data_IF_739863317994
#
_entry.id   IF_739863317994
#
_cell.length_a   1.000
_cell.length_b   1.000
_cell.length_c   1.000
_cell.angle_alpha   90.00
_cell.angle_beta   90.00
_cell.angle_gamma   90.00
#
_symmetry.space_group_name_H-M   'P 1'
#
loop_
_entity.id
_entity.type
_entity.pdbx_description
1 polymer ?
#
# COMPACT_ATOMS: atom_id res chain seq x y z
N UNK A 1 2.05 19.40 -8.55
CA UNK A 1 3.03 18.43 -8.24
C UNK A 1 3.87 17.11 -9.56
N UNK A 2 4.81 17.17 -9.57
CA UNK A 2 5.20 15.78 -10.50
C UNK A 2 4.55 14.52 -10.16
N UNK A 3 4.74 13.60 -10.62
CA UNK A 3 4.60 12.00 -9.66
C UNK A 3 5.26 11.50 -9.24
N UNK A 4 6.71 11.67 -9.34
CA UNK A 4 7.77 11.97 -8.35
C UNK A 4 7.58 12.28 -6.94
N UNK A 5 7.18 13.74 -7.21
CA UNK A 5 7.20 14.66 -5.65
C UNK A 5 5.91 13.90 -4.85
N UNK A 6 4.67 13.57 -5.83
CA UNK A 6 3.61 12.96 -5.29
C UNK A 6 3.57 11.81 -4.30
N UNK A 7 4.57 10.83 -4.77
CA UNK A 7 4.98 9.86 -4.54
C UNK A 7 6.08 10.01 -2.88
N UNK A 8 7.00 10.66 -3.32
CA UNK A 8 7.77 11.12 -1.72
C UNK A 8 6.70 11.50 -0.57
N UNK A 9 5.81 12.87 -1.23
CA UNK A 9 4.98 13.24 -0.08
C UNK A 9 4.15 12.37 0.45
N UNK A 10 3.45 11.53 -0.04
CA UNK A 10 2.42 10.92 0.12
C UNK A 10 3.60 9.44 1.08
N UNK A 11 5.17 9.12 0.89
CA UNK A 11 5.66 8.31 1.67
C UNK A 11 5.98 9.30 3.13
N UNK A 12 6.10 10.52 2.49
CA UNK A 12 6.73 11.03 3.92
C UNK A 12 5.40 11.64 5.07
N UNK A 13 4.75 11.81 4.38
CA UNK A 13 3.13 11.87 5.09
C UNK A 13 3.12 10.63 6.10
N UNK A 14 3.32 9.65 5.73
CA UNK A 14 2.97 8.27 5.84
C UNK A 14 4.42 7.90 6.95
N UNK A 15 5.39 8.16 6.93
CA UNK A 15 6.54 8.28 8.16
C UNK A 15 6.09 8.94 9.20
N UNK A 16 5.64 10.58 9.17
CA UNK A 16 5.48 10.90 10.27
C UNK A 16 4.42 10.36 11.04
N UNK A 17 3.17 9.77 10.65
CA UNK A 17 1.68 9.34 10.88
C UNK A 17 2.36 8.24 12.01
N UNK A 18 3.32 7.16 11.02
CA UNK A 18 3.87 6.08 11.64
C UNK A 18 4.31 6.26 13.05
N UNK A 19 5.25 7.38 12.62
CA UNK A 19 6.37 7.75 13.85
C UNK A 19 5.63 8.04 15.15
N UNK A 20 4.51 8.70 14.92
CA UNK A 20 3.72 9.78 16.07
C UNK A 20 2.75 9.21 16.58
N UNK A 21 2.04 8.20 15.91
CA UNK A 21 0.76 7.42 16.16
C UNK A 21 0.97 6.18 16.07
N UNK A 22 2.00 5.11 15.64
CA UNK A 22 2.02 3.39 15.64
C UNK A 22 3.70 3.86 16.52
N UNK A 23 3.55 4.62 17.60
CA UNK A 23 5.07 4.06 18.55
C UNK A 23 5.23 2.69 19.02
N UNK A 24 4.13 1.88 19.63
CA UNK A 24 3.95 0.48 19.25
C UNK A 24 4.65 -0.09 18.22
N UNK A 25 4.50 0.29 17.19
CA UNK A 25 5.07 -0.20 15.96
C UNK A 25 6.28 0.03 15.64
N UNK A 26 6.35 1.41 16.12
CA UNK A 26 7.74 2.02 15.58
C UNK A 26 9.46 1.44 16.19
N UNK A 27 8.90 1.19 17.29
CA UNK A 27 10.18 0.69 18.20
C UNK A 27 10.27 -1.00 17.91
N UNK A 28 9.60 -1.52 16.88
CA UNK A 28 10.00 -2.90 16.93
C UNK A 28 11.04 -2.93 16.00
N UNK A 29 12.23 -4.20 15.56
CA UNK A 29 13.27 -4.20 14.43
C UNK A 29 12.48 -4.40 13.24
N UNK A 30 13.36 -3.91 12.59
CA UNK A 30 12.89 -3.88 10.81
C UNK A 30 12.03 -5.25 10.36
N UNK A 31 12.53 -6.66 10.92
CA UNK A 31 12.11 -7.92 10.59
C UNK A 31 10.49 -7.99 11.42
N UNK A 32 10.41 -7.47 12.65
CA UNK A 32 8.85 -7.24 13.51
C UNK A 32 7.56 -6.51 13.03
N UNK A 33 8.52 -5.21 12.26
CA UNK A 33 7.79 -4.44 11.50
C UNK A 33 7.16 -4.75 10.18
N UNK A 34 7.87 -5.05 9.40
CA UNK A 34 7.28 -6.00 8.08
C UNK A 34 6.34 -7.20 8.55
N UNK A 35 6.68 -7.87 9.38
CA UNK A 35 6.02 -8.94 9.62
C UNK A 35 4.45 -8.35 9.72
N UNK A 36 4.51 -7.38 10.90
CA UNK A 36 3.16 -6.55 11.14
C UNK A 36 2.22 -6.45 9.72
N UNK A 37 3.48 -5.34 8.72
CA UNK A 37 2.49 -4.77 7.78
C UNK A 37 2.05 -6.32 6.57
N UNK A 38 2.59 -7.42 6.79
CA UNK A 38 2.45 -8.32 5.98
C UNK A 38 1.17 -9.61 6.56
N UNK A 39 1.10 -9.05 7.47
CA UNK A 39 -0.04 -9.42 8.29
C UNK A 39 -1.40 -8.90 8.31
N UNK A 40 -1.17 -7.10 8.10
CA UNK A 40 -2.39 -5.86 7.77
C UNK A 40 -2.59 -6.44 6.27
N UNK A 41 -1.49 -6.42 5.24
CA UNK A 41 -2.08 -6.95 3.60
C UNK A 41 -2.50 -8.13 3.60
N UNK A 42 -2.21 -9.22 4.52
CA UNK A 42 -3.26 -10.44 4.64
C UNK A 42 -4.41 -10.28 5.03
N UNK A 43 -4.80 -9.60 5.95
CA UNK A 43 -6.13 -8.96 6.43
C UNK A 43 -6.73 -8.22 5.16
N UNK A 44 -5.89 -7.32 4.57
CA UNK A 44 -6.65 -6.49 3.31
C UNK A 44 -6.73 -7.19 2.46
N UNK A 45 -5.87 -8.24 2.29
CA UNK A 45 -6.02 -8.96 0.62
C UNK A 45 -7.04 -9.92 0.23
N UNK A 46 -7.06 -10.82 1.65
CA UNK A 46 -8.44 -11.15 2.32
C UNK A 46 -9.76 -10.15 1.48
N UNK A 47 -10.07 -9.26 2.50
CA UNK A 47 -10.99 -8.23 2.03
C UNK A 47 -11.47 -8.24 0.92
N UNK A 48 -9.82 -7.57 0.15
CA UNK A 48 -10.26 -7.32 -1.20
C UNK A 48 -11.10 -8.16 -2.05
N UNK A 49 -10.45 -9.47 -1.80
CA UNK A 49 -10.85 -10.64 -2.47
C UNK A 49 -12.54 -10.97 -2.40
N UNK A 50 -13.17 -10.72 -1.19
CA UNK A 50 -14.25 -11.03 -0.70
C UNK A 50 -15.08 -10.03 -1.32
N UNK A 51 -14.69 -8.64 -1.16
CA UNK A 51 -15.70 -7.44 -1.51
C UNK A 51 -15.66 -7.51 -3.02
N UNK A 52 -14.73 -8.65 -3.62
CA UNK A 52 -14.49 -8.22 -5.16
C UNK A 52 -16.20 -8.98 -5.47
N UNK A 53 -15.74 -10.04 -4.83
CA UNK A 53 -17.14 -11.49 -5.46
C UNK A 53 -18.03 -11.12 -4.73
N UNK A 54 -18.11 -10.49 -3.85
CA UNK A 54 -19.62 -10.40 -3.01
C UNK A 54 -20.36 -9.02 -4.07
N UNK A 55 -19.36 -8.44 -4.82
CA UNK A 55 -19.78 -6.78 -5.66
C UNK A 55 -19.94 -5.64 -4.90
N UNK A 56 -19.51 -5.71 -3.68
CA UNK A 56 -19.51 -4.77 -2.42
C UNK A 56 -18.35 -3.79 -2.70
N UNK A 57 -18.92 -2.70 -3.44
CA UNK A 57 -17.79 -1.85 -4.28
C UNK A 57 -17.32 -0.97 -3.41
N UNK A 58 -17.99 -0.50 -2.08
CA UNK A 58 -17.76 0.41 -1.16
C UNK A 58 -16.43 -0.36 -0.20
N UNK A 59 -16.71 -1.66 -0.10
CA UNK A 59 -15.99 -1.71 1.23
C UNK A 59 -14.63 -2.31 -0.15
N UNK A 60 -14.90 -2.62 -1.62
CA UNK A 60 -13.45 -2.47 -2.36
C UNK A 60 -12.90 -1.75 -2.28
N UNK A 61 -13.73 -0.39 -2.40
CA UNK A 61 -12.66 0.84 -2.18
C UNK A 61 -11.49 0.93 -0.67
N UNK A 62 -12.42 0.63 0.13
CA UNK A 62 -11.91 0.85 1.95
C UNK A 62 -10.34 0.24 1.93
N UNK A 63 -10.98 -1.30 1.12
CA UNK A 63 -9.95 -2.03 1.30
C UNK A 63 -8.69 -1.63 0.61
N UNK A 64 -8.96 -1.43 -0.37
CA UNK A 64 -7.69 -0.56 -1.78
C UNK A 64 -7.16 0.43 -1.05
N UNK A 65 -7.48 1.34 -0.44
CA UNK A 65 -7.33 2.69 0.28
C UNK A 65 -6.31 1.98 1.78
N UNK A 66 -6.81 0.94 1.99
CA UNK A 66 -5.71 0.57 3.75
C UNK A 66 -4.75 -0.24 3.22
N UNK A 67 -4.95 -0.53 1.89
CA UNK A 67 -3.94 -1.74 1.06
C UNK A 67 -2.61 -0.94 1.04
N UNK A 68 -3.01 0.16 0.23
CA UNK A 68 -2.19 1.71 0.02
C UNK A 68 -1.35 2.00 0.62
N UNK A 69 -1.96 2.69 1.94
CA UNK A 69 -1.38 2.84 3.55
C UNK A 69 -0.08 1.93 3.96
N UNK A 70 -0.71 0.51 4.02
CA UNK A 70 0.24 -0.37 4.22
C UNK A 70 1.08 -0.92 3.71
N UNK A 71 1.01 -0.47 2.24
CA UNK A 71 2.53 -0.57 1.24
C UNK A 71 3.22 0.58 1.49
N UNK A 72 3.03 1.74 1.83
CA UNK A 72 3.40 2.52 1.55
C UNK A 72 4.00 2.98 3.25
N UNK A 73 3.38 2.69 4.02
CA UNK A 73 4.29 2.35 5.63
C UNK A 73 5.37 1.10 5.46
N UNK A 74 5.46 -0.26 4.79
CA UNK A 74 6.22 -0.81 4.72
C UNK A 74 7.37 -0.78 3.72
N UNK A 75 7.33 0.36 2.65
CA UNK A 75 8.57 0.73 1.88
C UNK A 75 9.03 1.71 2.81
N UNK A 76 8.64 2.77 3.65
CA UNK A 76 9.32 3.07 4.84
C UNK A 76 10.17 2.58 5.39
N UNK A 77 10.00 1.12 5.88
CA UNK A 77 10.56 0.08 7.04
C UNK A 77 12.01 -0.22 5.96
N UNK A 78 12.06 -0.23 4.48
CA UNK A 78 12.95 -0.67 4.05
C UNK A 78 13.66 0.39 3.63
N UNK A 79 13.71 2.02 4.18
CA UNK A 79 14.21 3.00 3.78
C UNK A 79 14.66 3.14 2.14
N UNK A 80 13.88 3.09 1.33
CA UNK A 80 13.27 3.30 -0.05
C UNK A 80 12.57 3.78 -0.71
N UNK A 81 12.59 4.52 -1.48
CA UNK A 81 11.40 5.19 -2.27
C UNK A 81 10.64 4.52 -3.08
N UNK A 82 9.22 4.48 -3.30
CA UNK A 82 8.35 4.09 -4.39
C UNK A 82 8.69 4.42 -5.53
N UNK A 83 8.99 5.43 -6.22
CA UNK A 83 9.98 5.92 -7.12
C UNK A 83 11.37 5.20 -7.55
N UNK A 84 11.93 4.78 -6.64
CA UNK A 84 12.85 4.00 -6.95
C UNK A 84 13.00 2.06 -7.98
N UNK A 85 11.67 1.37 -6.98
CA UNK A 85 11.59 0.01 -7.74
C UNK A 85 9.96 -0.07 -8.32
N UNK A 86 9.00 0.64 -7.49
CA UNK A 86 7.70 1.06 -8.11
C UNK A 86 7.57 1.16 -9.53
N UNK A 87 8.36 2.09 -10.15
CA UNK A 87 8.23 2.80 -11.02
C UNK A 87 9.33 3.02 -11.57
N UNK A 88 8.91 2.58 -12.98
CA UNK A 88 10.03 2.33 -14.52
C UNK A 88 10.44 3.28 -14.97
N UNK A 89 11.78 3.24 -15.78
CA UNK A 89 11.83 4.93 -16.35
C UNK A 89 11.40 5.30 -17.36
N UNK A 90 10.57 4.47 -18.39
CA UNK A 90 9.26 4.88 -18.54
C UNK A 90 8.27 5.72 -18.49
N UNK A 91 8.53 5.49 -16.94
CA UNK A 91 6.86 6.08 -16.33
C UNK A 91 7.55 7.02 -15.10
N UNK A 92 8.55 7.66 -15.58
CA UNK A 92 9.47 8.67 -14.12
C UNK A 92 8.84 10.16 -14.57
N UNK A 93 8.30 10.53 -16.51
CA UNK A 93 8.24 11.60 -16.81
C UNK A 93 6.41 11.45 -17.16
N UNK A 94 5.47 10.89 -16.55
CA UNK A 94 4.13 11.13 -16.40
C UNK A 94 4.07 12.16 -15.04
N UNK A 95 3.09 12.92 -15.57
CA UNK A 95 2.50 13.89 -14.66
C UNK A 95 2.38 14.22 -13.40
N UNK A 96 1.89 13.01 -13.06
CA UNK A 96 1.28 12.76 -11.56
C UNK A 96 0.96 10.87 -11.64
N UNK A 97 0.12 10.90 -10.08
CA UNK A 97 -0.21 9.34 -10.15
C UNK A 97 -1.40 9.08 -10.68
N UNK A 98 -2.50 10.02 -10.82
CA UNK A 98 -3.76 9.87 -11.74
C UNK A 98 -3.09 9.23 -12.94
N UNK A 99 -2.14 9.90 -13.78
CA UNK A 99 -1.19 9.01 -15.36
C UNK A 99 -0.51 7.86 -15.11
N UNK A 100 -0.18 7.99 -14.19
CA UNK A 100 0.54 6.21 -13.55
C UNK A 100 -0.56 4.99 -13.51
N UNK A 101 -1.58 5.46 -12.37
CA UNK A 101 -2.62 5.02 -12.51
C UNK A 101 -3.45 4.25 -13.45
N UNK A 102 -3.77 5.67 -14.73
CA UNK A 102 -4.17 4.95 -15.84
C UNK A 102 -3.55 4.27 -16.98
N UNK A 103 -2.12 4.71 -16.77
CA UNK A 103 -1.72 3.65 -17.64
C UNK A 103 -1.04 2.07 -17.10
N UNK A 104 -1.01 1.94 -15.86
CA UNK A 104 -1.30 0.39 -14.90
C UNK A 104 -2.21 -0.02 -15.90
N UNK A 105 -3.51 0.49 -15.40
CA UNK A 105 -5.01 -0.09 -16.01
C UNK A 105 -5.05 -0.40 -17.13
N UNK A 106 -4.41 -0.41 -18.21
CA UNK A 106 -4.18 -0.32 -19.62
C UNK A 106 -3.46 -1.51 -20.14
N UNK A 107 -2.38 -1.61 -19.30
CA UNK A 107 -1.58 -2.37 -19.05
C UNK A 107 -1.77 -3.86 -18.53
N UNK A 108 -2.93 -3.77 -17.49
CA UNK A 108 -3.31 -4.90 -16.55
C UNK A 108 -4.13 -6.26 -17.61
N UNK A 109 -3.73 -7.42 -17.38
CA UNK A 109 -4.11 -8.58 -18.08
C UNK A 109 -5.39 -9.33 -16.72
N UNK A 110 -6.44 -9.06 -17.58
CA UNK A 110 -7.63 -9.71 -16.52
C UNK A 110 -7.55 -11.28 -16.80
N UNK A 111 -7.54 -11.99 -17.34
CA UNK A 111 -6.89 -13.34 -17.42
C UNK A 111 -8.13 -14.44 -17.49
N UNK A 112 -9.60 -13.63 -18.02
CA UNK A 112 -10.54 -14.48 -17.99
C UNK A 112 -11.58 -13.97 -16.74
N UNK A 113 -10.72 -13.44 -15.87
CA UNK A 113 -11.74 -12.72 -14.57
C UNK A 113 -12.40 -11.22 -14.76
N UNK A 114 -13.68 -10.99 -13.89
CA UNK A 114 -13.65 -9.59 -13.96
C UNK A 114 -12.82 -8.94 -13.15
N UNK A 115 -12.55 -8.01 -13.73
CA UNK A 115 -11.23 -6.63 -13.26
C UNK A 115 -11.30 -6.62 -11.62
N UNK A 116 -12.30 -6.65 -10.74
CA UNK A 116 -12.17 -6.21 -9.52
C UNK A 116 -11.11 -7.78 -9.09
N UNK A 117 -12.37 -9.12 -9.46
CA UNK A 117 -11.60 -10.04 -8.40
C UNK A 117 -10.25 -10.47 -8.93
N UNK A 118 -10.33 -10.14 -10.57
CA UNK A 118 -8.86 -9.93 -11.33
C UNK A 118 -7.76 -9.43 -10.28
N UNK A 119 -7.92 -8.51 -10.19
CA UNK A 119 -6.46 -7.55 -9.44
C UNK A 119 -6.43 -8.02 -7.79
N UNK A 120 -7.60 -8.74 -7.15
CA UNK A 120 -7.87 -8.95 -6.20
C UNK A 120 -7.24 -9.87 -5.36
N UNK A 121 -7.18 -10.97 -6.28
CA UNK A 121 -6.37 -12.27 -6.55
C UNK A 121 -4.77 -12.01 -6.86
N UNK A 122 -4.59 -11.24 -7.39
CA UNK A 122 -2.81 -10.92 -7.76
C UNK A 122 -2.30 -10.27 -6.93
N UNK A 123 -2.79 -9.76 -6.13
CA UNK A 123 -2.76 -8.69 -4.62
C UNK A 123 -2.30 -10.09 -3.62
N UNK A 124 -3.40 -11.37 -3.17
CA UNK A 124 -3.47 -11.59 -2.28
C UNK A 124 -3.02 -12.87 -2.65
N UNK A 125 -1.98 -13.33 -4.32
CA UNK A 125 -1.05 -13.72 -4.66
C UNK A 125 0.07 -13.30 -3.98
N UNK A 126 0.43 -11.89 -4.02
CA UNK A 126 1.63 -11.47 -3.93
C UNK A 126 1.73 -11.48 -2.52
N UNK A 127 0.57 -11.03 -1.51
CA UNK A 127 0.78 -11.08 -0.68
C UNK A 127 1.08 -12.66 0.19
N UNK A 128 0.50 -13.59 -0.14
CA UNK A 128 0.80 -15.04 0.16
C UNK A 128 2.70 -15.27 0.00
N UNK A 129 3.10 -14.64 -1.02
CA UNK A 129 4.27 -14.86 -1.22
C UNK A 129 5.36 -14.03 -0.09
N UNK A 130 4.69 -12.57 0.46
CA UNK A 130 5.18 -11.86 1.45
C UNK A 130 4.91 -12.58 2.83
N UNK A 131 4.24 -13.78 3.05
CA UNK A 131 3.88 -14.03 4.63
C UNK A 131 4.75 -15.21 3.73
N UNK A 132 5.37 -16.21 3.28
CA UNK A 132 6.31 -16.75 3.08
C UNK A 132 7.91 -16.57 3.13
N UNK A 133 7.92 -15.20 2.27
CA UNK A 133 9.06 -14.48 2.55
C UNK A 133 9.42 -14.31 4.10
N UNK A 134 8.49 -13.84 5.15
CA UNK A 134 8.28 -13.90 6.63
C UNK A 134 9.03 -14.60 7.51
N UNK A 135 7.91 -15.68 7.13
CA UNK A 135 8.13 -17.35 7.61
C UNK A 135 9.23 -17.55 7.61
N UNK A 136 10.27 -17.76 6.21
CA UNK A 136 11.67 -17.69 5.87
C UNK A 136 12.73 -17.47 6.76
N UNK A 137 12.33 -16.14 7.32
CA UNK A 137 13.11 -14.95 8.00
C UNK A 137 13.15 -16.01 9.73
N UNK A 138 12.23 -16.50 9.67
CA UNK A 138 11.40 -17.07 11.17
C UNK A 138 12.15 -17.98 11.05
N UNK A 139 12.31 -19.08 10.56
CA UNK A 139 13.49 -20.24 9.95
C UNK A 139 14.95 -20.21 9.23
N UNK A 140 14.85 -19.03 8.86
CA UNK A 140 16.90 -18.82 8.39
C UNK A 140 16.75 -19.90 7.30
N UNK A 141 15.81 -20.04 6.01
CA UNK A 141 15.98 -20.72 5.22
C UNK A 141 16.99 -19.93 3.84
N UNK A 142 17.07 -20.85 3.20
CA UNK A 142 17.57 -20.06 2.33
C UNK A 142 16.79 -19.41 1.04
N UNK A 143 16.27 -18.50 1.44
CA UNK A 143 14.90 -17.60 0.82
C UNK A 143 15.20 -16.49 0.60
N UNK A 144 15.40 -15.72 -0.76
CA UNK A 144 15.55 -13.83 -1.16
C UNK A 144 14.80 -13.60 0.12
N UNK A 145 14.39 -13.53 1.06
CA UNK A 145 13.43 -12.45 1.42
C UNK A 145 13.13 -11.22 1.49
N UNK A 146 14.40 -10.17 1.35
CA UNK A 146 14.41 -8.97 0.81
C UNK A 146 14.26 -8.42 -0.65
N UNK A 147 14.53 -9.29 -1.58
CA UNK A 147 14.06 -8.83 -3.17
C UNK A 147 12.80 -9.30 -2.97
N UNK A 148 12.09 -10.44 -2.59
CA UNK A 148 10.76 -11.17 -2.73
C UNK A 148 9.76 -10.19 -2.11
N UNK A 149 10.14 -9.27 -0.53
CA UNK A 149 9.31 -8.48 -0.20
C UNK A 149 8.88 -7.48 -0.88
N UNK A 150 10.55 -6.42 -1.33
CA UNK A 150 10.03 -5.88 -2.45
C UNK A 150 9.78 -5.63 -3.79
N UNK A 151 10.03 -6.66 -4.02
CA UNK A 151 8.96 -6.85 -5.46
C UNK A 151 8.04 -7.25 -5.15
N UNK A 152 7.22 -7.82 -4.70
CA UNK A 152 5.94 -7.96 -3.85
C UNK A 152 5.67 -6.52 -3.49
N UNK A 153 6.11 -5.94 -2.73
CA UNK A 153 5.45 -4.71 -2.35
C UNK A 153 5.28 -3.61 -3.68
N UNK A 154 6.40 -3.61 -4.85
CA UNK A 154 6.14 -3.06 -5.58
C UNK A 154 5.28 -3.32 -7.11
N UNK A 155 4.62 -4.83 -6.81
CA UNK A 155 3.93 -5.20 -7.59
C UNK A 155 2.76 -5.18 -6.91
N UNK A 156 2.31 -4.95 -5.31
CA UNK A 156 0.88 -4.96 -4.89
C UNK A 156 0.23 -3.30 -5.46
N UNK A 157 1.49 -2.19 -4.77
CA UNK A 157 1.43 -1.37 -5.18
C UNK A 157 0.89 -0.34 -6.49
N UNK A 158 1.58 -1.27 -7.65
CA UNK A 158 0.69 -0.90 -9.31
C UNK A 158 -0.34 -1.56 -9.26
N UNK A 159 -0.93 -2.80 -9.07
CA UNK A 159 -2.36 -3.55 -9.23
C UNK A 159 -3.05 -2.61 -8.09
N UNK A 160 -2.97 -1.85 -6.95
CA UNK A 160 -3.77 -1.02 -5.98
C UNK A 160 -4.12 -0.09 -7.12
N UNK A 161 -2.77 1.08 -7.73
CA UNK A 161 -2.88 2.04 -8.05
C UNK A 161 -4.15 1.72 -9.53
N UNK A 162 -3.53 0.65 -10.14
CA UNK A 162 -4.53 -0.01 -11.26
C UNK A 162 -6.09 0.28 -10.77
N UNK A 163 -6.35 -1.10 -9.19
CA UNK A 163 -7.79 -1.39 -8.98
C UNK A 163 -8.09 0.38 -8.46
N UNK A 164 -7.70 0.79 -7.99
CA UNK A 164 -8.01 2.71 -7.28
C UNK A 164 -8.40 3.52 -8.89
N UNK A 165 -7.80 3.19 -10.07
CA UNK A 165 -8.58 3.59 -11.28
C UNK A 165 -9.64 3.69 -11.65
N UNK A 166 -9.80 1.87 -11.60
CA UNK A 166 -10.39 1.14 -12.26
C UNK A 166 -11.92 1.43 -11.12
N UNK A 167 -12.10 1.54 -10.01
CA UNK A 167 -12.95 1.96 -9.06
C UNK A 167 -13.18 3.53 -9.03
N UNK A 168 -12.88 4.40 -9.86
CA UNK A 168 -12.86 5.66 -9.58
C UNK A 168 -12.62 6.41 -8.59
N UNK A 169 -11.80 6.14 -7.69
CA UNK A 169 -11.01 6.48 -6.70
C UNK A 169 -10.60 8.10 -7.02
N UNK A 170 -11.00 9.12 -7.50
CA UNK A 170 -10.30 10.43 -7.80
C UNK A 170 -9.38 10.50 -6.61
N UNK A 171 -8.05 11.27 -7.29
CA UNK A 171 -6.96 11.84 -6.00
C UNK A 171 -6.90 11.11 -5.05
N UNK A 172 -6.08 9.91 -4.94
CA UNK A 172 -5.97 8.88 -4.15
C UNK A 172 -5.66 9.25 -2.97
N UNK A 173 -4.82 11.04 -2.86
CA UNK A 173 -4.26 11.48 -1.44
C UNK A 173 -5.35 11.65 -0.47
N UNK A 174 -6.10 11.95 -1.32
CA UNK A 174 -8.16 13.27 -0.56
C UNK A 174 -8.52 11.42 0.31
N UNK A 175 -8.66 10.21 -0.42
CA UNK A 175 -9.06 9.01 0.53
C UNK A 175 -8.02 8.49 1.61
N UNK A 176 -6.72 8.83 1.17
CA UNK A 176 -5.62 8.55 2.23
C UNK A 176 -5.93 9.58 3.62
N UNK A 177 -5.69 10.54 3.44
CA UNK A 177 -5.70 11.13 4.48
C UNK A 177 -7.08 11.57 5.13
N UNK A 178 -8.43 11.35 4.81
CA UNK A 178 -9.55 11.18 5.59
C UNK A 178 -9.40 9.96 5.69
N UNK A 179 -9.04 8.78 5.63
CA UNK A 179 -8.60 7.76 6.10
C UNK A 179 -7.97 7.83 7.46
N UNK A 180 -6.90 8.09 7.48
CA UNK A 180 -5.80 8.50 8.31
C UNK A 180 -6.12 8.94 9.82
N UNK A 181 -6.66 10.68 8.92
CA UNK A 181 -7.51 11.57 10.01
C UNK A 181 -8.43 10.95 11.07
N UNK A 182 -9.31 9.69 10.35
CA UNK A 182 -10.18 9.09 11.20
C UNK A 182 -9.80 8.45 12.09
N UNK A 183 -8.67 7.64 11.67
CA UNK A 183 -7.84 6.61 12.84
C UNK A 183 -7.07 7.17 14.03
N UNK A 184 -6.50 8.50 13.50
CA UNK A 184 -5.54 9.43 14.40
C UNK A 184 -6.44 10.23 15.38
N UNK A 185 -7.46 10.61 15.37
CA UNK A 185 -8.48 11.15 16.11
C UNK A 185 -8.69 10.18 16.83
N UNK A 186 -8.58 8.88 17.22
CA UNK A 186 -8.61 7.82 18.06
C UNK A 186 -7.61 7.79 19.53
N UNK A 187 -6.61 8.63 19.20
CA UNK A 187 -5.72 9.10 20.03
C UNK A 187 -5.85 9.95 21.38
N UNK A 188 -5.32 9.62 22.34
CA UNK A 188 -5.99 10.37 23.39
C UNK A 188 -5.02 11.69 23.60
N UNK A 189 -3.65 11.79 22.56
CA UNK A 189 -3.35 13.35 22.23
C UNK A 189 -3.60 13.93 21.28
N UNK A 190 -4.55 13.34 20.36
CA UNK A 190 -4.66 13.78 19.10
C UNK A 190 -4.45 15.52 18.99
N UNK A 191 -4.78 16.33 19.76
CA UNK A 191 -5.08 17.40 19.69
C UNK A 191 -3.41 18.43 19.71
N UNK A 192 -2.71 17.55 20.16
CA UNK A 192 -1.31 18.02 20.47
C UNK A 192 -0.24 17.24 19.65
N UNK A 193 0.12 16.37 18.68
CA UNK A 193 0.06 15.35 17.97
C UNK A 193 0.49 15.57 16.50
N UNK A 194 -0.45 17.21 16.24
CA UNK A 194 -1.01 17.11 15.03
C UNK A 194 -1.73 16.23 13.68
N UNK A 195 -2.00 15.83 12.59
CA UNK A 195 -2.33 14.82 11.92
C UNK A 195 -2.29 14.99 10.64
N UNK A 196 -2.45 13.94 9.75
CA UNK A 196 -2.88 13.89 8.89
C UNK A 196 -2.91 15.05 7.65
N UNK A 197 -3.52 15.63 8.21
CA UNK A 197 -4.46 17.23 7.40
C UNK A 197 -3.84 18.47 7.56
N UNK A 198 -3.53 18.69 8.63
CA UNK A 198 -3.09 19.80 9.35
C UNK A 198 -1.54 20.06 9.47
N UNK A 199 -0.96 19.13 9.28
CA UNK A 199 0.43 18.82 9.26
C UNK A 199 0.71 18.03 11.26
N UNK A 200 1.80 17.57 11.18
CA UNK A 200 2.23 17.11 12.41
C UNK A 200 3.00 17.65 13.18
#
# INVERSE_FOLDING_TARGET
>A
MSLLSQLEELQWKQLQHDEKYHKEIWVLNVQQRITHMVLHLSKYSAKLTLSALEHNIEELKKATIDSLIIVTSSTNIFNKLLSDFAVDQSEKDLSDINALASKLLKEESFDGYEPNISMAIKVNSLTGRMCKAVESLDHLEAYPFKETLLDSLASIFRILLALACHLRIGKIEEPIENRLYSVEKNNIFFSRLGNYKSGY
#
